data_IF_037504710809
#
_entry.id   IF_037504710809
#
_cell.length_a   1.000
_cell.length_b   1.000
_cell.length_c   1.000
_cell.angle_alpha   90.00
_cell.angle_beta   90.00
_cell.angle_gamma   90.00
#
_symmetry.space_group_name_H-M   'P 1'
#
loop_
_entity.id
_entity.type
_entity.pdbx_description
1 polymer ?
2 non-polymer ?
3 water ?
#
# COMPACT_ATOMS: atom_id res chain seq x y z
N UNK A 58 -6.45 5.95 -14.75
CA UNK A 58 -6.85 4.53 -14.69
C UNK A 58 -5.73 3.50 -14.67
N UNK A 59 -4.68 3.69 -15.50
CA UNK A 59 -3.48 2.85 -15.41
C UNK A 59 -2.84 3.40 -14.17
N UNK A 60 -3.15 4.64 -13.81
CA UNK A 60 -2.67 5.23 -12.56
C UNK A 60 -3.25 4.49 -11.37
N UNK A 61 -4.58 4.20 -11.40
CA UNK A 61 -5.28 3.41 -10.40
C UNK A 61 -4.57 2.10 -10.40
N UNK A 62 -4.32 1.50 -11.56
CA UNK A 62 -3.47 0.33 -11.59
C UNK A 62 -2.14 0.61 -10.88
N UNK A 63 -1.35 1.66 -11.17
CA UNK A 63 -0.04 1.85 -10.57
C UNK A 63 -0.30 1.99 -9.07
N UNK A 64 -1.44 2.51 -8.63
CA UNK A 64 -1.67 2.72 -7.22
C UNK A 64 -2.00 1.43 -6.52
N UNK A 65 -2.76 0.59 -7.20
CA UNK A 65 -3.19 -0.63 -6.60
C UNK A 65 -2.01 -1.53 -6.64
N UNK A 66 -1.32 -1.78 -7.75
CA UNK A 66 -0.18 -2.68 -7.76
C UNK A 66 0.83 -2.33 -6.67
N UNK A 67 0.93 -1.09 -6.28
CA UNK A 67 1.95 -0.76 -5.33
C UNK A 67 1.38 -0.88 -3.97
N UNK A 68 0.08 -0.66 -3.79
CA UNK A 68 -0.49 -0.81 -2.49
C UNK A 68 -0.38 -2.33 -2.23
N UNK A 69 -0.62 -3.17 -3.25
CA UNK A 69 -0.49 -4.60 -3.10
C UNK A 69 0.92 -4.99 -2.69
N UNK A 70 1.94 -4.45 -3.34
CA UNK A 70 3.33 -4.72 -2.93
C UNK A 70 3.60 -4.29 -1.49
N UNK A 71 2.89 -3.26 -1.02
CA UNK A 71 3.12 -2.78 0.30
C UNK A 71 2.37 -3.59 1.32
N UNK A 72 1.11 -4.00 1.09
CA UNK A 72 0.43 -4.84 2.08
C UNK A 72 1.24 -6.12 2.14
N UNK A 73 1.82 -6.62 1.04
CA UNK A 73 2.72 -7.73 1.18
C UNK A 73 3.93 -7.41 2.02
N UNK A 74 4.62 -6.25 1.96
CA UNK A 74 5.74 -5.96 2.89
C UNK A 74 5.17 -6.04 4.34
N UNK A 75 4.01 -5.40 4.67
CA UNK A 75 3.40 -5.43 5.99
C UNK A 75 3.29 -6.85 6.46
N UNK A 76 2.75 -7.71 5.62
CA UNK A 76 2.54 -9.10 5.95
C UNK A 76 3.78 -9.84 6.35
N UNK A 77 4.86 -9.76 5.58
CA UNK A 77 6.07 -10.42 5.99
C UNK A 77 6.66 -9.79 7.25
N UNK A 78 6.38 -8.52 7.50
CA UNK A 78 6.90 -7.88 8.68
C UNK A 78 6.09 -8.44 9.79
N UNK A 79 4.88 -8.84 9.51
CA UNK A 79 4.09 -9.36 10.56
C UNK A 79 4.55 -10.78 10.85
N UNK A 80 4.96 -11.64 9.92
CA UNK A 80 5.50 -12.97 10.29
C UNK A 80 7.02 -12.91 10.53
N UNK A 85 8.24 -3.35 13.21
CA UNK A 85 7.39 -2.48 14.05
C UNK A 85 7.17 -1.10 13.42
N UNK A 86 8.26 -0.31 13.33
CA UNK A 86 8.24 0.99 12.68
C UNK A 86 7.96 0.80 11.18
N UNK A 87 8.66 -0.17 10.55
CA UNK A 87 8.49 -0.52 9.13
C UNK A 87 7.16 -1.21 8.81
N UNK A 88 6.55 -1.91 9.76
CA UNK A 88 5.22 -2.42 9.53
C UNK A 88 4.36 -1.17 9.60
N UNK A 89 4.52 -0.28 10.61
CA UNK A 89 3.66 0.89 10.67
C UNK A 89 3.64 1.71 9.38
N UNK A 90 4.85 2.00 8.89
CA UNK A 90 5.12 2.72 7.65
C UNK A 90 4.45 2.11 6.43
N UNK A 91 4.63 0.77 6.28
CA UNK A 91 4.05 0.06 5.13
C UNK A 91 2.56 0.11 5.06
N UNK A 92 1.90 0.17 6.21
CA UNK A 92 0.44 0.30 6.26
C UNK A 92 -0.05 1.73 6.02
N UNK A 93 0.77 2.67 6.51
CA UNK A 93 0.46 4.08 6.30
C UNK A 93 0.50 4.38 4.81
N UNK A 94 1.65 3.95 4.23
CA UNK A 94 1.93 4.20 2.84
C UNK A 94 0.87 3.53 1.98
N UNK A 95 0.56 2.24 2.27
CA UNK A 95 -0.47 1.56 1.52
C UNK A 95 -1.82 2.29 1.60
N UNK A 96 -2.10 2.89 2.77
CA UNK A 96 -3.38 3.57 2.88
C UNK A 96 -3.43 4.78 1.96
N UNK A 97 -2.25 5.36 1.88
CA UNK A 97 -2.14 6.43 0.95
C UNK A 97 -2.52 5.95 -0.45
N UNK A 98 -1.87 4.95 -1.00
CA UNK A 98 -2.17 4.54 -2.34
C UNK A 98 -3.61 4.17 -2.55
N UNK A 99 -4.21 3.68 -1.47
CA UNK A 99 -5.62 3.36 -1.59
C UNK A 99 -6.48 4.57 -1.55
N UNK A 100 -6.17 5.63 -0.80
CA UNK A 100 -7.00 6.84 -0.81
C UNK A 100 -6.95 7.38 -2.24
N UNK A 101 -5.74 7.36 -2.89
CA UNK A 101 -5.49 7.84 -4.27
C UNK A 101 -6.29 6.96 -5.17
N UNK A 102 -6.27 5.67 -4.87
CA UNK A 102 -7.05 4.72 -5.63
C UNK A 102 -8.54 5.02 -5.52
N UNK A 103 -8.98 5.41 -4.33
CA UNK A 103 -10.38 5.68 -4.14
C UNK A 103 -10.67 6.95 -4.90
N UNK A 104 -10.05 8.11 -4.59
CA UNK A 104 -10.34 9.32 -5.33
C UNK A 104 -10.12 9.19 -6.88
N UNK A 105 -9.18 8.31 -7.34
CA UNK A 105 -8.93 8.07 -8.75
C UNK A 105 -10.03 7.25 -9.37
X LIG B 1 -14.06 8.21 -8.54
X LIG C 1 -10.06 13.23 -9.98
#
# INVERSE_FOLDING_TARGET
SSEELLKQALQQAQQLLQQAQELAKKGGGEELLKQALQQAQQLLQQAQELAKKGGGGEELLKQALQQAQQLLQQAQELAKKGGGEELLKQALQQAQQLLQQAQELAKK
UNX UNK
UNX UNK
#
